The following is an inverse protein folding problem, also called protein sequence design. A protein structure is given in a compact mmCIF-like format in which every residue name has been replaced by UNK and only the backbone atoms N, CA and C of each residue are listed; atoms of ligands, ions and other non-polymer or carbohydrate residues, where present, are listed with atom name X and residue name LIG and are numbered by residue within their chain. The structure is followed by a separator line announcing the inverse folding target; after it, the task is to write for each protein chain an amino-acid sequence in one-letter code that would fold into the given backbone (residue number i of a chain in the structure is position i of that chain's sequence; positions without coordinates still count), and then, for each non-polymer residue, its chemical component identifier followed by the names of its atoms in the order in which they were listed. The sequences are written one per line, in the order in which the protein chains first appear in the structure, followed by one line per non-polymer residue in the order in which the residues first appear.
data_IF_031608596732
#
_entry.id   IF_031608596732
#
_cell.length_a   1.000
_cell.length_b   1.000
_cell.length_c   1.000
_cell.angle_alpha   90.00
_cell.angle_beta   90.00
_cell.angle_gamma   90.00
#
_symmetry.space_group_name_H-M   'P 1'
#
loop_
_entity.id
_entity.type
_entity.pdbx_description
1 polymer ?
#
# COMPACT_ATOMS: atom_id res chain seq x y z
N UNK A 1 5.14 -8.64 -14.34
CA UNK A 1 5.17 -8.52 -12.22
C UNK A 1 3.26 -7.78 -13.07
N UNK A 2 2.28 -7.97 -11.95
CA UNK A 2 1.29 -7.22 -12.74
C UNK A 2 1.62 -5.30 -11.63
N UNK A 3 1.34 -4.44 -12.73
CA UNK A 3 2.00 -3.26 -11.45
C UNK A 3 0.79 -2.80 -10.27
N UNK A 4 1.16 -2.92 -9.24
CA UNK A 4 0.80 -2.78 -8.00
C UNK A 4 -0.14 -1.55 -8.01
N UNK A 5 -1.41 -1.78 -8.14
CA UNK A 5 -2.37 -0.57 -7.84
C UNK A 5 -2.35 0.67 -6.80
N UNK A 6 -2.27 1.64 -7.25
CA UNK A 6 -2.42 2.94 -6.07
C UNK A 6 -3.47 3.05 -5.54
N UNK A 7 -3.19 2.79 -4.29
CA UNK A 7 -4.70 2.95 -3.76
C UNK A 7 -4.73 4.48 -2.82
N UNK A 8 -6.20 4.47 -2.47
CA UNK A 8 -6.29 5.93 -1.57
C UNK A 8 -6.77 5.86 -0.75
N UNK A 9 -6.94 6.25 1.08
CA UNK A 9 -8.01 6.46 1.85
C UNK A 9 -7.66 7.66 2.17
N UNK A 10 -8.89 8.36 2.89
CA UNK A 10 -9.34 9.61 3.14
C UNK A 10 -9.56 8.66 4.81
N UNK A 11 -9.59 10.00 5.58
CA UNK A 11 -9.87 9.69 6.86
C UNK A 11 -10.80 11.36 7.51
N UNK A 12 -11.69 10.93 7.83
CA UNK A 12 -12.38 12.47 8.91
C UNK A 12 -11.51 12.77 9.79
N UNK A 13 -10.91 13.44 10.10
CA UNK A 13 -10.13 14.10 11.37
C UNK A 13 -10.86 15.30 11.54
N UNK A 14 -11.11 15.78 12.92
CA UNK A 14 -11.49 16.81 13.52
C UNK A 14 -9.88 17.66 13.95
N UNK A 15 -9.15 17.40 13.12
CA UNK A 15 -7.73 18.36 13.19
C UNK A 15 -7.23 18.33 12.07
N UNK A 16 -7.44 18.45 11.06
CA UNK A 16 -7.08 19.46 9.97
C UNK A 16 -7.24 21.25 10.23
N UNK A 17 -5.97 21.46 10.67
CA UNK A 17 -5.72 23.02 10.56
C UNK A 17 -4.40 23.80 10.77
N UNK A 18 -5.21 25.12 10.07
CA UNK A 18 -4.42 26.11 9.95
C UNK A 18 -3.52 26.98 10.78
N UNK A 19 -1.87 26.64 10.68
CA UNK A 19 -1.35 26.93 12.04
C UNK A 19 -1.17 28.61 11.74
N UNK A 20 -1.97 29.71 12.37
CA UNK A 20 -1.91 30.79 11.39
C UNK A 20 -0.61 31.99 11.36
N UNK A 21 0.21 31.41 12.02
CA UNK A 21 1.67 32.55 12.28
C UNK A 21 2.59 31.83 11.52
N UNK A 22 2.29 30.87 10.91
CA UNK A 22 3.24 30.24 10.17
C UNK A 22 2.99 29.73 8.63
N UNK A 23 1.94 30.34 8.14
CA UNK A 23 1.36 29.81 6.67
C UNK A 23 1.70 27.96 6.72
N UNK A 24 0.96 27.15 7.87
CA UNK A 24 1.73 25.96 7.90
C UNK A 24 -0.07 24.99 8.04
N UNK A 25 -0.26 24.35 7.08
CA UNK A 25 -1.57 23.34 7.07
C UNK A 25 -0.72 22.14 8.06
N UNK A 26 -1.35 21.66 9.24
CA UNK A 26 -1.22 20.68 9.88
C UNK A 26 -2.35 19.54 9.77
N UNK A 27 -2.25 18.43 10.34
CA UNK A 27 -2.87 16.80 10.06
C UNK A 27 -2.42 15.89 9.74
N UNK A 28 -3.21 14.56 10.36
CA UNK A 28 -2.96 13.33 10.19
C UNK A 28 -3.53 12.77 8.68
N UNK A 29 -2.63 12.62 8.34
CA UNK A 29 -3.04 12.07 6.81
C UNK A 29 -3.75 10.71 6.60
N UNK A 30 -2.92 9.95 7.68
CA UNK A 30 -3.72 8.61 8.15
C UNK A 30 -3.78 8.39 9.75
N UNK A 31 -4.38 7.89 10.18
CA UNK A 31 -4.53 7.16 11.41
C UNK A 31 -5.18 5.63 11.85
N UNK A 32 -3.43 5.37 12.52
CA UNK A 32 -3.95 3.79 13.32
C UNK A 32 -4.91 3.17 14.26
N UNK A 33 -4.96 2.25 13.93
CA UNK A 33 -5.98 1.31 14.76
C UNK A 33 -7.45 1.42 14.10
N UNK A 34 -7.40 2.31 13.69
CA UNK A 34 -8.85 2.31 12.87
C UNK A 34 -9.70 1.94 12.11
N UNK A 35 -10.42 0.67 12.33
CA UNK A 35 -11.48 -0.13 11.53
C UNK A 35 -12.43 1.00 10.46
N UNK A 36 -11.45 0.54 9.19
CA UNK A 36 -12.47 1.27 7.88
C UNK A 36 -13.19 0.37 7.36
N UNK A 37 -14.46 0.01 7.35
CA UNK A 37 -15.63 -0.59 5.96
C UNK A 37 -14.82 0.15 4.55
N UNK A 38 -14.43 -0.70 3.64
CA UNK A 38 -14.68 -0.55 2.17
C UNK A 38 -15.59 -1.52 1.88
N UNK A 39 -16.82 -1.95 2.03
CA UNK A 39 -17.63 -2.44 1.66
C UNK A 39 -17.56 -3.87 1.07
N UNK A 40 -16.10 -4.63 1.02
CA UNK A 40 -15.94 -5.87 0.59
C UNK A 40 -15.03 -6.32 1.82
N UNK A 41 -14.29 -5.72 2.45
CA UNK A 41 -13.73 -5.71 3.60
C UNK A 41 -13.36 -4.71 4.27
N UNK A 42 -13.07 -4.84 5.79
CA UNK A 42 -12.81 -3.82 6.55
C UNK A 42 -10.94 -3.51 6.81
N UNK A 43 -10.38 -1.87 6.55
CA UNK A 43 -9.13 -2.16 6.67
C UNK A 43 -8.84 -1.43 7.54
N UNK A 44 -7.50 -1.88 8.69
CA UNK A 44 -6.77 -0.82 9.54
C UNK A 44 -5.61 -0.37 9.25
N UNK A 45 -4.76 0.61 9.52
CA UNK A 45 -3.11 0.75 9.39
C UNK A 45 -2.63 0.60 10.83
N UNK A 46 -1.70 -0.23 10.74
CA UNK A 46 -0.94 -0.52 12.10
C UNK A 46 0.26 0.75 12.43
N UNK A 47 0.66 1.02 13.46
CA UNK A 47 1.98 1.90 13.83
C UNK A 47 3.19 0.67 13.33
N UNK A 48 3.95 2.09 12.46
CA UNK A 48 4.87 1.64 12.12
C UNK A 48 4.48 1.19 10.30
N UNK A 49 3.36 1.27 9.33
CA UNK A 49 3.29 1.16 8.35
C UNK A 49 3.79 2.41 7.67
N UNK A 50 4.24 3.46 7.93
CA UNK A 50 5.24 4.46 6.97
C UNK A 50 6.62 4.55 7.27
N UNK A 51 6.90 3.65 8.36
CA UNK A 51 8.24 3.93 8.94
C UNK A 51 9.21 3.92 8.19
N UNK A 52 9.23 2.83 7.08
CA UNK A 52 10.02 2.38 5.85
C UNK A 52 10.03 3.82 5.01
N UNK A 53 9.34 3.83 4.74
CA UNK A 53 8.62 5.49 3.58
C UNK A 53 10.07 6.51 4.26
N UNK A 54 9.67 6.76 5.36
CA UNK A 54 10.16 8.02 6.08
C UNK A 54 11.55 7.39 6.29
N UNK A 55 11.69 6.24 6.81
CA UNK A 55 13.36 6.65 7.16
C UNK A 55 14.59 6.00 5.40
N UNK A 56 14.05 5.46 4.36
CA UNK A 56 14.14 5.97 3.07
C UNK A 56 14.43 7.17 2.82
N UNK A 57 13.44 8.00 3.46
CA UNK A 57 13.66 9.22 3.16
C UNK A 57 12.68 9.99 1.70
N UNK A 58 11.47 8.95 1.55
CA UNK A 58 10.80 9.01 0.67
C UNK A 58 10.27 10.71 -0.07
N UNK A 59 10.25 10.35 -1.56
CA UNK A 59 10.14 11.86 -2.36
C UNK A 59 8.15 11.82 -2.08
N UNK A 60 7.73 11.88 -1.36
CA UNK A 60 6.67 12.46 -1.18
C UNK A 60 5.93 13.34 -1.43
N UNK A 61 5.20 13.99 -2.28
CA UNK A 61 4.36 15.21 -2.21
C UNK A 61 3.35 15.59 -1.36
N UNK A 62 3.25 16.74 -0.89
CA UNK A 62 1.73 17.30 -0.70
C UNK A 62 1.05 17.88 -1.92
N UNK A 63 -0.38 17.25 -2.13
CA UNK A 63 -1.35 17.66 -3.17
C UNK A 63 -2.63 18.04 -2.59
N UNK A 64 -3.17 19.23 -3.27
CA UNK A 64 -5.08 19.33 -3.10
C UNK A 64 -5.42 18.59 -4.17
N UNK A 65 -6.30 17.60 -3.32
CA UNK A 65 -7.30 16.34 -4.37
C UNK A 65 -6.34 15.42 -5.02
N UNK A 66 -5.49 15.13 -4.37
CA UNK A 66 -4.30 14.16 -5.47
C UNK A 66 -4.19 14.58 -6.77
N UNK A 67 -4.36 16.02 -7.23
CA UNK A 67 -4.01 16.27 -8.72
C UNK A 67 -2.59 17.02 -8.15
N UNK A 68 -2.18 16.69 -9.64
CA UNK A 68 -0.46 16.54 -9.42
C UNK A 68 -0.34 17.86 -10.25
N UNK A 69 -0.90 18.73 -10.63
CA UNK A 69 -0.73 20.21 -10.93
C UNK A 69 -1.28 20.99 -9.76
N UNK A 70 -2.07 20.61 -8.61
CA UNK A 70 -2.27 21.44 -7.57
C UNK A 70 -1.06 20.88 -6.26
N UNK A 71 0.24 21.17 -6.50
CA UNK A 71 1.43 21.26 -5.15
C UNK A 71 1.16 22.26 -4.47
N UNK A 72 1.28 20.96 -3.01
CA UNK A 72 1.43 22.12 -1.89
C UNK A 72 2.50 22.23 -0.92
N UNK A 73 3.35 20.97 -1.16
CA UNK A 73 5.08 20.81 -0.69
C UNK A 73 5.35 19.45 -0.63
N UNK A 74 6.62 19.09 -0.54
CA UNK A 74 7.44 17.87 -1.18
C UNK A 74 8.43 18.02 -0.04
N UNK A 75 8.31 16.44 0.07
CA UNK A 75 9.33 15.71 1.60
C UNK A 75 11.00 16.76 0.89
N UNK A 76 11.33 15.97 -0.45
CA UNK A 76 13.09 16.79 -1.07
C UNK A 76 12.83 17.72 -0.98
N UNK A 77 12.11 18.99 -1.26
CA UNK A 77 12.32 20.37 -0.63
C UNK A 77 12.17 21.05 0.92
N UNK A 78 12.03 19.93 1.83
CA UNK A 78 11.57 20.59 2.88
C UNK A 78 10.35 21.20 3.52
N UNK A 79 9.53 21.49 2.16
CA UNK A 79 8.30 22.04 2.50
C UNK A 79 7.20 21.32 2.64
N UNK A 80 7.12 19.63 2.96
CA UNK A 80 6.55 18.48 3.79
C UNK A 80 7.27 18.11 4.48
N UNK A 81 6.56 17.90 5.88
CA UNK A 81 7.37 17.35 6.74
C UNK A 81 6.33 16.35 7.41
N UNK A 82 6.99 14.91 7.57
CA UNK A 82 5.63 13.62 8.09
C UNK A 82 6.80 13.00 9.39
N UNK A 83 5.57 12.53 9.89
CA UNK A 83 6.45 11.79 11.00
C UNK A 83 4.92 10.95 11.61
N UNK A 84 5.40 10.03 11.87
CA UNK A 84 4.21 8.77 12.91
C UNK A 84 4.45 9.46 14.46
N UNK A 85 2.88 9.17 14.90
CA UNK A 85 3.07 9.77 16.06
C UNK A 85 1.83 8.25 16.57
N UNK A 86 1.51 8.90 18.03
CA UNK A 86 0.51 7.91 18.34
C UNK A 86 -0.77 7.60 18.02
N UNK A 87 -0.98 8.80 17.42
CA UNK A 87 -2.76 9.08 16.34
C UNK A 87 -2.19 8.22 14.63
N UNK A 88 -1.42 9.01 14.28
CA UNK A 88 -1.12 7.87 12.82
C UNK A 88 0.39 8.80 12.42
N UNK A 89 -0.27 9.04 10.45
CA UNK A 89 0.33 10.06 10.05
C UNK A 89 0.54 11.81 10.23
N UNK A 90 1.49 12.22 10.84
CA UNK A 90 1.35 13.76 10.99
C UNK A 90 2.10 14.07 9.77
N UNK A 91 1.14 14.96 9.16
CA UNK A 91 1.73 16.33 8.06
C UNK A 91 2.04 17.68 8.47
N UNK A 92 3.42 17.78 8.38
CA UNK A 92 3.20 19.84 8.65
C UNK A 92 3.41 20.03 7.27
N UNK A 93 2.65 20.58 6.19
CA UNK A 93 2.97 21.57 5.48
C UNK A 93 2.81 22.85 5.23
N UNK A 94 4.47 23.58 4.80
CA UNK A 94 4.67 24.73 4.80
C UNK A 94 3.90 25.57 2.99
N UNK A 95 2.54 26.08 3.44
CA UNK A 95 2.15 26.13 1.91
C UNK A 95 2.58 26.95 1.50
N UNK A 96 2.54 26.74 -0.19
CA UNK A 96 3.17 27.76 -1.02
C UNK A 96 2.38 29.12 -1.13
N UNK A 97 2.96 30.70 -1.04
CA UNK A 97 2.88 32.05 -1.52
C UNK A 97 2.12 32.10 -2.80
N UNK A 98 0.47 30.86 -3.11
CA UNK A 98 0.46 31.16 -4.64
C UNK A 98 -1.37 30.79 -4.07
N UNK A 99 -2.09 31.30 -5.55
CA UNK A 99 -3.19 30.97 -5.00
C UNK A 99 -3.97 30.45 -4.07
N UNK A 100 -3.77 29.22 -5.07
CA UNK A 100 -4.17 28.31 -4.57
C UNK A 100 -4.04 27.87 -2.94
N UNK A 101 -2.43 28.19 -2.64
CA UNK A 101 -2.42 27.93 -1.27
C UNK A 101 -2.85 29.16 -0.17
N UNK A 102 -3.39 30.29 -0.81
CA UNK A 102 -3.92 30.96 0.55
C UNK A 102 -5.41 30.28 -0.06
N UNK A 103 -6.22 30.25 -1.07
CA UNK A 103 -7.23 30.37 -1.15
C UNK A 103 -7.74 28.50 -0.05
N UNK A 104 -6.91 27.65 -0.18
CA UNK A 104 -7.16 26.27 0.78
C UNK A 104 -7.10 26.77 2.11
N UNK A 105 -5.97 27.88 2.14
CA UNK A 105 -5.94 28.00 3.48
C UNK A 105 -6.99 28.73 4.34
N UNK A 106 -7.74 29.69 3.44
CA UNK A 106 -9.03 30.36 3.88
C UNK A 106 -10.08 29.33 3.73
N UNK A 107 -10.19 27.99 2.81
CA UNK A 107 -10.97 27.30 3.51
C UNK A 107 -11.02 25.89 4.51
N UNK A 108 -9.81 25.76 4.74
CA UNK A 108 -9.49 24.89 5.95
C UNK A 108 -10.15 26.01 7.13
N UNK A 109 -9.47 27.19 7.52
CA UNK A 109 -9.91 27.93 8.32
C UNK A 109 -11.43 28.16 8.63
N UNK A 110 -12.35 28.09 7.85
CA UNK A 110 -13.42 28.00 7.61
C UNK A 110 -14.05 26.77 7.83
N UNK A 111 -13.41 25.76 7.50
CA UNK A 111 -14.19 24.04 8.40
C UNK A 111 -14.74 23.60 6.76
N UNK A 112 -14.46 24.23 5.74
CA UNK A 112 -14.84 24.39 4.63
C UNK A 112 -14.27 22.59 3.98
N UNK A 113 -12.60 22.87 4.57
CA UNK A 113 -12.06 21.17 4.17
C UNK A 113 -11.44 20.98 5.18
N UNK A 114 -11.83 19.99 6.25
CA UNK A 114 -11.43 19.22 7.49
C UNK A 114 -10.98 17.81 7.01
N UNK A 115 -10.62 17.23 6.06
CA UNK A 115 -9.99 15.46 5.95
C UNK A 115 -8.96 16.27 4.85
N UNK A 116 -8.09 14.72 5.41
CA UNK A 116 -6.78 13.96 4.65
C UNK A 116 -7.06 12.80 4.27
N UNK A 117 -6.40 12.85 3.01
CA UNK A 117 -6.46 11.57 2.18
C UNK A 117 -4.84 11.20 2.18
N UNK A 118 -4.60 10.40 1.57
CA UNK A 118 -3.14 9.58 1.12
C UNK A 118 -2.94 8.39 0.14
N UNK A 119 -2.53 8.91 -0.81
CA UNK A 119 -2.56 8.08 -1.60
C UNK A 119 -0.62 6.69 -1.55
N UNK A 120 -1.02 5.74 -1.87
CA UNK A 120 0.03 4.41 -1.37
C UNK A 120 -0.23 3.14 -2.27
N UNK A 121 0.99 2.68 -1.81
CA UNK A 121 1.01 1.44 -2.14
C UNK A 121 1.27 0.08 -1.20
N UNK A 122 0.24 -1.31 -0.89
CA UNK A 122 0.72 -1.26 -0.16
C UNK A 122 1.90 -2.80 -0.35
N UNK A 123 2.65 -2.44 1.02
CA UNK A 123 3.71 -3.21 0.18
C UNK A 123 4.10 -4.86 1.49
N UNK A 124 3.68 -5.00 2.61
CA UNK A 124 2.54 -5.82 3.58
C UNK A 124 1.47 -5.30 4.09
N UNK A 125 1.17 -6.47 3.82
CA UNK A 125 -0.58 -6.56 4.55
C UNK A 125 -0.53 -8.03 5.00
N UNK A 126 -1.55 -8.36 6.01
CA UNK A 126 -2.13 -9.02 7.44
C UNK A 126 -3.72 -9.30 7.03
N UNK A 127 -4.15 -10.56 6.62
CA UNK A 127 -5.62 -10.94 6.40
C UNK A 127 -6.19 -11.30 7.32
N UNK A 128 -6.97 -11.06 7.99
CA UNK A 128 -7.80 -11.90 8.78
C UNK A 128 -9.02 -12.53 8.52
N UNK A 129 -9.75 -13.74 7.83
CA UNK A 129 -10.89 -14.28 7.11
C UNK A 129 -11.47 -15.06 8.18
N UNK A 130 -11.27 -15.05 9.86
CA UNK A 130 -12.00 -15.77 10.24
C UNK A 130 -13.40 -15.62 10.11
N UNK A 131 -13.94 -14.45 10.09
CA UNK A 131 -15.02 -14.63 9.29
C UNK A 131 -14.97 -13.84 7.68
N UNK A 132 -15.20 -15.36 6.76
CA UNK A 132 -15.02 -14.82 5.69
C UNK A 132 -16.43 -13.87 4.91
N UNK A 133 -16.86 -13.56 5.69
CA UNK A 133 -18.21 -12.54 5.06
C UNK A 133 -18.00 -10.77 5.33
N UNK A 134 -16.90 -10.76 6.07
CA UNK A 134 -16.67 -9.84 6.98
C UNK A 134 -14.83 -9.60 7.25
N UNK A 135 -13.97 -9.66 6.08
CA UNK A 135 -12.61 -10.21 6.18
C UNK A 135 -12.15 -9.06 6.83
N UNK A 136 -11.07 -8.74 7.40
CA UNK A 136 -9.67 -7.38 8.35
C UNK A 136 -8.25 -8.00 6.80
N UNK A 137 -8.60 -6.54 6.14
CA UNK A 137 -7.13 -6.57 6.04
C UNK A 137 -6.10 -5.23 7.35
N UNK A 138 -5.00 -5.71 7.34
CA UNK A 138 -4.04 -4.66 8.09
C UNK A 138 -3.06 -4.56 7.32
N UNK A 139 -2.51 -2.94 6.92
CA UNK A 139 -1.49 -2.58 6.72
C UNK A 139 -0.41 -2.63 7.68
N UNK A 140 0.33 -3.41 6.89
CA UNK A 140 1.72 -2.99 7.74
C UNK A 140 2.57 -2.47 7.28
N UNK A 141 2.77 -2.67 5.89
CA UNK A 141 4.11 -1.29 5.55
C UNK A 141 3.17 -0.82 4.11
N UNK A 142 3.86 0.23 4.28
CA UNK A 142 3.32 0.84 2.76
C UNK A 142 4.40 1.79 2.13
N UNK A 143 4.02 1.61 0.47
CA UNK A 143 5.00 3.37 -0.14
C UNK A 143 3.95 4.33 -0.24
N UNK A 144 4.36 5.05 0.66
CA UNK A 144 3.48 6.42 -0.20
C UNK A 144 3.91 7.45 -0.77
N UNK A 145 3.07 8.05 -1.70
CA UNK A 145 2.98 8.52 -2.45
C UNK A 145 2.92 10.35 -2.30
N UNK A 146 1.54 10.71 -2.05
CA UNK A 146 1.36 11.41 -1.62
C UNK A 146 0.32 11.58 -0.13
N UNK A 147 0.31 12.95 0.24
CA UNK A 147 -0.55 13.21 1.41
C UNK A 147 -1.62 14.76 0.54
N UNK A 148 -2.76 14.51 1.08
CA UNK A 148 -3.96 15.66 0.08
C UNK A 148 -4.35 16.01 1.38
N UNK A 149 -4.91 17.57 1.19
CA UNK A 149 -6.33 17.70 1.87
C UNK A 149 -6.99 17.67 0.65
N UNK A 150 -8.64 17.45 1.35
CA UNK A 150 -9.52 17.02 0.02
C UNK A 150 -11.14 17.70 0.37
N UNK A 151 -11.46 17.57 -0.84
CA UNK A 151 -12.72 18.22 -0.59
C UNK A 151 -13.67 17.48 -0.46
N UNK A 152 -13.91 16.16 -1.15
CA UNK A 152 -14.71 14.89 -0.81
C UNK A 152 -13.69 13.82 -0.48
N UNK A 153 -14.19 13.30 0.70
CA UNK A 153 -13.52 12.05 1.31
C UNK A 153 -13.19 10.93 0.09
N UNK A 154 -12.78 9.91 0.03
CA UNK A 154 -12.65 8.71 -0.99
C UNK A 154 -13.90 8.27 -0.14
N UNK A 155 -15.11 7.88 -0.24
CA UNK A 155 -15.77 7.09 0.10
C UNK A 155 -15.52 5.35 -0.38
N UNK A 156 -15.55 5.09 1.14
CA UNK A 156 -15.76 3.46 0.19
C UNK A 156 -16.34 3.11 -0.35
N UNK A 157 -17.93 3.79 -0.65
CA UNK A 157 -18.83 3.65 -1.55
C UNK A 157 -19.04 3.49 -2.81
N UNK A 158 -18.20 4.88 -3.22
CA UNK A 158 -18.20 5.22 -4.87
C UNK A 158 -17.97 3.76 -5.57
N UNK A 159 -18.41 3.68 -6.99
CA UNK A 159 -18.02 2.82 -7.18
C UNK A 159 -16.72 2.42 -8.06
N UNK A 160 -15.67 3.57 -8.05
CA UNK A 160 -14.38 3.57 -8.33
C UNK A 160 -13.80 2.91 -6.96
N UNK A 161 -13.58 3.19 -5.65
CA UNK A 161 -13.75 2.58 -4.34
C UNK A 161 -13.82 1.44 -4.17
N UNK A 162 -15.10 1.16 -4.70
CA UNK A 162 -15.57 -0.41 -4.48
C UNK A 162 -15.24 -1.30 -5.27
N UNK A 163 -14.87 -0.90 -6.38
CA UNK A 163 -13.87 -1.93 -7.40
C UNK A 163 -12.79 -2.20 -7.24
N UNK A 164 -12.15 -1.29 -6.81
CA UNK A 164 -10.68 -1.34 -6.54
C UNK A 164 -10.88 -2.43 -4.50
N UNK A 165 -11.92 -2.24 -3.95
CA UNK A 165 -11.66 -2.92 -2.96
C UNK A 165 -12.25 -4.41 -3.94
N UNK A 166 -12.90 -4.63 -4.06
CA UNK A 166 -13.52 -5.74 -4.72
C UNK A 166 -12.32 -6.49 -5.32
N UNK A 167 -11.73 -5.95 -6.29
CA UNK A 167 -10.24 -6.45 -7.27
C UNK A 167 -9.46 -6.92 -6.18
N UNK A 168 -8.47 -6.08 -5.20
CA UNK A 168 -8.00 -6.27 -4.06
C UNK A 168 -8.34 -7.45 -3.03
N UNK A 169 -9.76 -7.85 -2.85
CA UNK A 169 -10.26 -8.58 -1.97
C UNK A 169 -10.07 -10.35 -2.95
N UNK A 170 -10.34 -10.11 -4.41
CA UNK A 170 -10.03 -10.81 -4.88
C UNK A 170 -9.07 -12.01 -5.50
N UNK A 171 -7.62 -10.72 -5.71
CA UNK A 171 -6.06 -11.09 -6.18
C UNK A 171 -5.96 -11.96 -4.11
N UNK A 172 -6.16 -11.25 -3.20
CA UNK A 172 -5.68 -11.91 -1.91
C UNK A 172 -6.25 -13.20 -2.41
N UNK A 173 -7.59 -13.61 -2.44
CA UNK A 173 -8.19 -15.14 -2.39
C UNK A 173 -7.96 -15.83 -3.77
N UNK A 174 -7.49 -15.56 -4.50
CA UNK A 174 -6.87 -16.22 -5.69
C UNK A 174 -5.51 -16.26 -5.42
N UNK A 175 -4.76 -15.99 -4.51
CA UNK A 175 -3.63 -16.05 -4.41
C UNK A 175 -3.38 -17.14 -2.86
N UNK A 176 -4.05 -17.49 -2.12
CA UNK A 176 -4.31 -18.28 -1.77
C UNK A 176 -4.31 -19.74 -2.21
N UNK A 177 -5.76 -19.48 -3.13
CA UNK A 177 -5.63 -21.00 -3.48
C UNK A 177 -5.19 -21.30 -4.63
N UNK A 178 -3.91 -20.45 -5.15
CA UNK A 178 -2.78 -20.74 -5.74
C UNK A 178 -1.58 -21.82 -4.99
N UNK A 179 -1.37 -21.01 -3.73
CA UNK A 179 -0.64 -21.42 -2.55
C UNK A 179 -1.38 -22.86 -2.24
N UNK A 180 -2.14 -23.26 -1.91
CA UNK A 180 -2.72 -23.94 -1.59
C UNK A 180 -2.73 -25.64 -2.50
N UNK A 181 -3.10 -24.99 -3.77
CA UNK A 181 -2.97 -26.43 -5.09
C UNK A 181 -1.48 -26.05 -5.20
N UNK A 182 -0.36 -25.78 -4.74
CA UNK A 182 0.98 -25.93 -4.76
C UNK A 182 1.46 -26.87 -4.20
N UNK A 183 0.57 -26.81 -2.69
CA UNK A 183 1.46 -27.53 -1.50
C UNK A 183 0.58 -29.02 -1.33
N UNK A 184 -0.85 -29.08 -2.11
CA UNK A 184 -1.24 -30.30 -1.70
C UNK A 184 -0.15 -31.73 -2.84
N UNK A 185 0.55 -32.39 -2.23
CA UNK A 185 1.20 -33.58 -2.45
C UNK A 185 0.97 -34.21 -3.70
N UNK A 186 1.57 -34.59 -4.25
CA UNK A 186 1.37 -35.16 -6.05
C UNK A 186 0.97 -36.51 -5.02
N UNK A 187 -0.13 -36.79 -5.07
CA UNK A 187 -0.73 -38.52 -5.13
C UNK A 187 0.14 -38.73 -6.28
N UNK A 188 1.30 -39.81 -5.70
CA UNK A 188 1.69 -40.93 -6.72
C UNK A 188 0.60 -42.16 -6.53
N UNK A 189 0.16 -41.88 -8.02
CA UNK A 189 -0.62 -43.17 -7.93
C UNK A 189 0.27 -44.30 -8.08
N UNK A 190 0.18 -45.32 -6.96
CA UNK A 190 1.47 -46.56 -7.00
C UNK A 190 -0.02 -47.85 -7.60
N UNK A 191 -0.68 -47.58 -8.41
CA UNK A 191 -1.47 -48.52 -9.69
C UNK A 191 -0.79 -48.57 -10.85
N UNK A 192 0.82 -48.94 -11.04
CA UNK A 192 1.46 -49.54 -12.05
C UNK A 192 2.88 -50.40 -11.53
N UNK A 193 2.71 -51.56 -11.11
CA UNK A 193 3.50 -53.30 -11.08
C UNK A 193 4.24 -52.95 -12.26
N UNK A 194 5.57 -52.35 -12.86
CA UNK A 194 5.90 -52.70 -13.72
C UNK A 194 7.63 -52.12 -13.79
N UNK A 195 8.09 -53.37 -13.58
CA UNK A 195 9.30 -53.96 -13.22
C UNK A 195 10.52 -53.11 -13.83
N UNK A 196 11.35 -52.02 -14.12
CA UNK A 196 11.99 -51.37 -15.19
C UNK A 196 12.89 -49.98 -14.07
N UNK A 197 13.68 -50.55 -13.16
CA UNK A 197 14.14 -49.21 -12.80
C UNK A 197 14.99 -48.88 -13.79
N UNK A 198 15.39 -47.82 -13.74
CA UNK A 198 16.05 -46.54 -14.89
C UNK A 198 17.30 -46.70 -13.90
N UNK A 199 18.01 -47.01 -14.82
CA UNK A 199 19.64 -46.79 -14.22
C UNK A 199 20.73 -45.89 -14.28
N UNK A 200 20.33 -45.10 -13.00
CA UNK A 200 20.62 -43.74 -12.60
C UNK A 200 22.10 -43.40 -12.83
N UNK A 201 23.04 -44.40 -12.78
CA UNK A 201 24.66 -44.26 -12.62
C UNK A 201 24.51 -44.20 -14.53
N UNK A 202 23.98 -44.71 -14.95
CA UNK A 202 24.43 -44.41 -16.68
C UNK A 202 24.42 -43.07 -17.05
N UNK A 203 22.84 -42.32 -16.71
CA UNK A 203 22.91 -40.98 -17.03
C UNK A 203 23.82 -39.84 -15.92
N UNK A 204 23.81 -40.42 -15.15
CA UNK A 204 25.05 -39.24 -14.27
C UNK A 204 26.66 -39.72 -14.76
N UNK A 205 27.18 -41.00 -15.16
CA UNK A 205 28.48 -40.43 -15.94
C UNK A 205 27.84 -39.81 -17.07
N UNK A 206 27.64 -39.68 -17.74
CA UNK A 206 27.17 -38.92 -19.17
C UNK A 206 27.02 -37.71 -18.71
N UNK A 207 26.39 -36.85 -17.89
CA UNK A 207 26.07 -36.06 -17.39
C UNK A 207 27.69 -35.20 -16.76
N UNK A 208 28.42 -36.14 -16.31
CA UNK A 208 29.71 -35.59 -15.48
C UNK A 208 30.78 -35.40 -16.98
N UNK A 209 31.04 -36.81 -17.96
CA UNK A 209 31.64 -36.58 -19.13
C UNK A 209 31.30 -35.23 -20.30
N UNK A 210 30.20 -34.54 -20.38
CA UNK A 210 29.25 -33.61 -20.62
C UNK A 210 30.08 -32.46 -20.15
N UNK A 211 30.11 -32.33 -18.28
CA UNK A 211 30.40 -30.94 -17.63
C UNK A 211 32.13 -30.91 -17.86
N UNK A 212 33.17 -32.11 -17.70
CA UNK A 212 34.60 -32.30 -18.06
C UNK A 212 34.93 -31.63 -19.80
N UNK A 213 34.11 -31.83 -20.36
CA UNK A 213 34.13 -30.93 -22.25
C UNK A 213 33.87 -29.85 -21.92
N UNK A 214 33.56 -29.39 -21.13
CA UNK A 214 33.13 -27.94 -20.92
C UNK A 214 33.93 -26.98 -20.03
N UNK A 215 34.35 -27.42 -18.90
CA UNK A 215 35.86 -26.90 -18.58
C UNK A 215 36.99 -27.09 -19.84
N UNK A 216 37.46 -27.49 -20.65
CA UNK A 216 38.66 -27.56 -21.29
C UNK A 216 38.80 -26.57 -22.31
N UNK A 217 38.00 -25.24 -22.70
CA UNK A 217 37.46 -24.52 -23.70
C UNK A 217 37.36 -23.10 -23.01
N UNK A 218 37.99 -23.08 -22.15
CA UNK A 218 37.87 -21.79 -21.39
C UNK A 218 39.64 -21.16 -21.03
#
# INVERSE_FOLDING_TARGET
MPKAELEYRTFGLDEVRAVADNNTLVGHAAVFNTLVDLGYFRELIAPGAFAKTLADHADVKALFNHEANNILGRTKSGTLKLAEDATGLLSEINMPDTNLGRDLMVSVKRGDIDQMSFAFQAIQEEWNESDPNNPIRTLKEVKLFDVSPVTYPAYPTTDVSAKSAENILAEHRSSIKFTQKVIEPIQEDHSATDSTTPDYATANEARRKELERLDIEG
#
